data_IF_378394019955
#
_entry.id   IF_378394019955
#
_cell.length_a   1.000
_cell.length_b   1.000
_cell.length_c   1.000
_cell.angle_alpha   90.00
_cell.angle_beta   90.00
_cell.angle_gamma   90.00
#
_symmetry.space_group_name_H-M   'P 1'
#
loop_
_entity.id
_entity.type
_entity.pdbx_description
1 polymer ?
#
# COMPACT_ATOMS: atom_id res chain seq x y z
N UNK A 1 21.52 10.19 12.56
CA UNK A 1 22.31 10.73 11.42
C UNK A 1 22.10 9.84 10.17
N UNK A 2 21.80 10.16 9.08
CA UNK A 2 21.22 9.79 8.09
C UNK A 2 21.84 10.27 6.87
N UNK A 3 21.90 9.33 5.76
CA UNK A 3 23.05 9.50 4.45
C UNK A 3 21.89 8.70 3.53
N UNK A 4 21.80 9.48 2.20
CA UNK A 4 20.91 8.93 1.08
C UNK A 4 21.47 9.61 -0.27
N UNK A 5 21.49 9.29 -1.85
CA UNK A 5 21.63 8.97 -2.50
C UNK A 5 19.70 8.91 -3.33
N UNK A 6 19.42 10.12 -3.82
CA UNK A 6 18.52 9.82 -4.99
C UNK A 6 18.85 9.43 -6.63
N UNK A 7 18.18 8.48 -7.03
CA UNK A 7 18.09 8.46 -8.35
C UNK A 7 19.73 7.23 -8.72
N UNK A 8 19.65 6.24 -7.93
CA UNK A 8 20.86 5.65 -7.93
C UNK A 8 20.89 4.90 -9.46
N UNK A 9 19.17 4.45 -10.47
CA UNK A 9 18.91 4.04 -11.47
C UNK A 9 17.95 4.76 -12.17
N UNK A 10 18.70 6.29 -12.31
CA UNK A 10 17.82 7.41 -13.27
C UNK A 10 18.72 7.41 -14.43
N UNK A 11 18.25 8.55 -15.41
CA UNK A 11 18.78 9.11 -16.29
C UNK A 11 19.68 10.23 -15.86
N UNK A 12 20.12 10.34 -14.20
CA UNK A 12 21.24 11.37 -13.61
C UNK A 12 20.67 12.73 -13.59
N UNK A 13 19.54 12.81 -14.37
CA UNK A 13 18.93 14.32 -14.17
C UNK A 13 18.02 15.05 -12.72
N UNK A 14 17.89 13.82 -11.60
CA UNK A 14 17.33 14.08 -10.53
C UNK A 14 18.67 13.52 -9.10
N UNK A 15 19.60 13.29 -10.35
CA UNK A 15 20.79 13.07 -9.03
C UNK A 15 21.39 13.58 -7.92
N UNK A 16 20.99 13.09 -6.42
CA UNK A 16 21.08 14.59 -5.60
C UNK A 16 21.50 13.40 -4.25
N UNK A 17 22.56 13.53 -3.81
CA UNK A 17 23.81 13.39 -2.32
C UNK A 17 23.31 14.18 -1.33
N UNK A 18 22.55 13.64 0.15
CA UNK A 18 22.47 14.42 1.17
C UNK A 18 22.97 13.44 2.38
N UNK A 19 23.47 14.64 3.40
CA UNK A 19 23.85 14.01 4.67
C UNK A 19 23.22 14.37 5.82
N UNK A 20 22.90 13.99 6.59
CA UNK A 20 21.86 15.06 7.95
C UNK A 20 22.24 14.28 9.08
N UNK A 21 22.28 15.33 9.94
CA UNK A 21 22.89 14.80 11.47
C UNK A 21 21.50 15.34 12.36
N UNK A 22 21.05 14.53 13.13
CA UNK A 22 19.69 15.09 14.38
C UNK A 22 20.75 14.72 15.49
N UNK A 23 20.48 15.83 16.54
CA UNK A 23 21.00 15.57 17.76
C UNK A 23 19.84 16.37 18.81
N UNK A 24 19.54 15.42 19.89
CA UNK A 24 18.22 16.00 20.86
C UNK A 24 18.76 16.24 21.75
N UNK A 25 18.74 17.92 22.42
CA UNK A 25 19.72 18.17 23.43
C UNK A 25 18.57 18.66 24.56
N UNK A 26 17.78 17.65 25.43
CA UNK A 26 16.59 17.75 26.07
C UNK A 26 15.46 18.10 25.30
N UNK A 27 14.70 19.19 25.89
CA UNK A 27 13.53 19.65 24.99
C UNK A 27 13.61 19.91 23.21
N UNK A 28 14.92 20.63 22.99
CA UNK A 28 15.45 20.82 21.78
C UNK A 28 15.63 19.54 21.21
N UNK A 29 15.15 19.72 19.51
CA UNK A 29 15.84 18.62 18.80
C UNK A 29 17.07 19.77 17.86
N UNK A 30 18.25 19.44 17.39
CA UNK A 30 18.75 20.16 16.60
C UNK A 30 18.76 19.29 15.31
N UNK A 31 18.84 19.47 14.03
CA UNK A 31 18.67 18.93 12.90
C UNK A 31 19.65 19.79 11.90
N UNK A 32 20.51 19.54 11.19
CA UNK A 32 21.47 19.99 10.24
C UNK A 32 21.78 18.94 9.17
N UNK A 33 21.36 19.58 8.16
CA UNK A 33 21.57 18.23 6.58
C UNK A 33 22.45 19.22 5.52
N UNK A 34 23.09 18.83 5.09
CA UNK A 34 23.81 19.30 3.35
C UNK A 34 23.29 18.50 2.53
N UNK A 35 23.16 19.02 1.31
CA UNK A 35 23.05 18.13 0.38
C UNK A 35 23.57 19.00 -1.01
N UNK A 36 23.63 18.30 -1.48
CA UNK A 36 24.45 18.20 -2.97
C UNK A 36 23.90 17.54 -4.59
N UNK A 37 24.28 17.72 -5.78
CA UNK A 37 23.39 17.72 -6.95
C UNK A 37 21.86 18.50 -6.80
N UNK A 38 21.02 18.02 -7.43
CA UNK A 38 19.73 18.46 -7.73
C UNK A 38 19.22 19.40 -6.22
N UNK A 39 19.35 18.96 -5.37
CA UNK A 39 18.62 19.26 -3.99
C UNK A 39 19.66 20.79 -3.53
N UNK A 40 20.66 20.46 -4.02
CA UNK A 40 22.28 21.34 -3.48
C UNK A 40 22.50 22.69 -4.64
N UNK A 41 21.69 22.50 -5.81
CA UNK A 41 21.89 23.56 -6.61
C UNK A 41 21.76 24.71 -6.39
N UNK A 42 21.02 24.96 -5.49
CA UNK A 42 20.76 26.28 -4.57
C UNK A 42 22.05 26.91 -4.25
N UNK A 43 23.30 26.14 -4.26
CA UNK A 43 24.50 26.82 -3.76
C UNK A 43 24.66 27.83 -2.72
N UNK A 44 23.70 27.72 -1.78
CA UNK A 44 23.92 28.59 -0.98
C UNK A 44 25.15 28.17 0.12
N UNK A 45 26.23 27.12 -0.16
CA UNK A 45 27.23 27.19 0.75
C UNK A 45 28.21 26.68 -0.57
N UNK A 46 29.44 27.33 -0.48
CA UNK A 46 30.60 26.97 -1.14
C UNK A 46 31.12 25.46 -0.36
N UNK A 47 31.10 24.79 -1.13
CA UNK A 47 31.23 22.91 -0.80
C UNK A 47 32.37 23.00 -0.19
N UNK A 48 32.56 22.42 1.00
CA UNK A 48 33.48 22.38 1.76
C UNK A 48 34.39 21.45 1.18
N UNK A 49 34.32 20.27 0.26
CA UNK A 49 35.62 19.31 -0.19
C UNK A 49 36.07 20.18 -1.12
N UNK A 50 35.38 21.32 -1.70
CA UNK A 50 36.66 21.82 -2.78
C UNK A 50 37.78 22.64 -1.80
N UNK A 51 37.44 22.60 -0.76
CA UNK A 51 39.21 23.19 -0.10
C UNK A 51 40.20 21.96 0.29
N UNK A 52 39.46 20.69 -0.07
CA UNK A 52 40.58 19.48 -0.28
C UNK A 52 40.89 18.97 -1.93
N UNK A 53 39.85 19.57 -2.76
CA UNK A 53 40.83 19.68 -4.30
C UNK A 53 39.51 19.95 -5.27
N UNK A 54 40.19 20.74 -5.97
CA UNK A 54 39.40 21.40 -7.12
C UNK A 54 38.33 20.60 -7.43
N UNK A 55 38.83 19.62 -8.04
CA UNK A 55 37.71 18.75 -8.80
C UNK A 55 36.95 18.24 -8.08
N UNK A 56 36.29 18.73 -7.10
CA UNK A 56 34.90 18.27 -6.01
C UNK A 56 34.35 19.75 -6.32
N UNK A 57 34.81 20.98 -6.86
CA UNK A 57 33.99 21.88 -7.01
C UNK A 57 33.20 22.02 -8.60
N UNK A 58 33.79 21.17 -9.39
CA UNK A 58 32.86 21.33 -10.72
C UNK A 58 32.42 19.63 -11.12
N UNK A 59 31.34 19.49 -11.23
CA UNK A 59 30.55 18.67 -11.54
C UNK A 59 31.05 18.66 -13.09
N UNK A 60 31.53 17.32 -13.68
CA UNK A 60 31.73 17.03 -15.50
C UNK A 60 30.70 17.07 -15.72
N UNK A 61 30.43 17.78 -16.96
CA UNK A 61 28.90 18.05 -17.88
C UNK A 61 28.90 16.16 -18.73
N UNK A 62 29.61 15.52 -18.57
CA UNK A 62 29.74 14.62 -19.14
C UNK A 62 28.93 12.99 -19.03
N UNK A 63 27.54 13.48 -19.14
CA UNK A 63 26.91 11.76 -19.18
C UNK A 63 26.49 11.05 -20.03
N UNK A 64 27.18 9.99 -20.10
CA UNK A 64 26.86 8.72 -20.57
C UNK A 64 25.70 8.26 -20.05
N UNK A 65 24.62 7.84 -20.41
CA UNK A 65 23.85 7.55 -19.61
C UNK A 65 23.70 6.19 -19.70
N UNK A 66 23.71 5.76 -18.23
CA UNK A 66 23.85 4.04 -18.04
C UNK A 66 25.34 3.53 -16.76
N UNK A 67 25.80 4.71 -16.48
CA UNK A 67 27.16 4.41 -16.03
C UNK A 67 26.94 4.97 -14.05
N UNK A 68 26.84 3.96 -13.26
CA UNK A 68 26.72 3.96 -12.01
C UNK A 68 28.06 3.92 -11.61
N UNK A 69 28.39 5.17 -11.62
CA UNK A 69 29.89 6.09 -11.55
C UNK A 69 29.65 6.60 -9.78
N UNK A 70 30.40 5.81 -8.99
CA UNK A 70 30.17 6.49 -7.92
C UNK A 70 31.02 7.20 -7.33
N UNK A 71 32.40 7.76 -8.48
CA UNK A 71 33.22 8.87 -8.39
C UNK A 71 32.82 10.31 -8.85
N UNK A 72 31.27 10.40 -8.62
CA UNK A 72 31.12 11.70 -8.62
C UNK A 72 29.60 12.12 -7.65
N UNK A 73 29.79 11.52 -6.43
CA UNK A 73 29.63 11.76 -5.21
C UNK A 73 30.26 12.89 -4.35
N UNK A 74 29.38 13.86 -3.72
CA UNK A 74 29.41 14.99 -3.15
C UNK A 74 30.29 15.83 -4.15
N UNK A 75 30.22 16.12 -5.72
CA UNK A 75 30.81 16.78 -6.12
C UNK A 75 29.37 18.37 -6.66
N UNK A 76 30.30 19.33 -6.71
CA UNK A 76 29.63 20.73 -7.49
C UNK A 76 29.20 21.49 -6.44
N UNK A 77 27.77 22.43 -6.62
CA UNK A 77 27.32 23.20 -5.58
C UNK A 77 26.36 22.57 -4.53
N UNK A 78 26.85 22.51 -3.37
CA UNK A 78 26.14 22.30 -1.62
C UNK A 78 24.95 23.13 -1.47
N UNK A 79 24.15 22.83 -0.54
CA UNK A 79 22.93 23.79 0.07
C UNK A 79 22.97 22.80 1.30
N UNK A 80 22.91 23.80 2.35
CA UNK A 80 22.69 23.62 3.39
C UNK A 80 21.01 23.94 3.88
N UNK A 81 20.73 23.10 4.70
CA UNK A 81 19.47 22.59 5.41
C UNK A 81 19.73 22.80 6.63
N UNK A 82 18.51 22.99 7.68
CA UNK A 82 18.58 22.72 9.20
C UNK A 82 17.34 23.25 9.70
N UNK A 83 17.16 22.83 11.24
CA UNK A 83 16.16 23.15 11.71
C UNK A 83 16.21 22.34 13.17
N UNK A 84 15.68 23.54 13.96
CA UNK A 84 15.15 23.23 15.72
C UNK A 84 14.14 23.09 16.26
N UNK A 85 13.88 22.22 16.44
CA UNK A 85 12.33 21.52 17.16
C UNK A 85 12.25 22.10 18.51
N UNK A 86 11.69 22.51 19.24
CA UNK A 86 11.45 22.48 20.70
C UNK A 86 10.17 22.57 21.15
N UNK A 87 10.31 21.35 22.20
CA UNK A 87 9.16 20.55 22.55
C UNK A 87 9.23 21.31 23.55
N UNK A 88 8.01 21.83 24.31
CA UNK A 88 7.44 22.59 25.66
C UNK A 88 7.34 21.30 26.74
N UNK A 89 7.80 21.94 27.99
CA UNK A 89 7.72 20.63 28.96
C UNK A 89 6.25 20.34 29.32
N UNK A 90 5.41 21.53 29.82
CA UNK A 90 4.16 21.97 29.83
C UNK A 90 3.04 21.51 29.56
N UNK A 91 2.87 20.54 28.52
CA UNK A 91 2.00 20.58 27.61
C UNK A 91 1.86 21.30 26.31
N UNK A 92 1.04 21.29 25.19
CA UNK A 92 1.71 20.22 24.29
C UNK A 92 1.91 21.06 23.03
N UNK A 93 3.02 21.69 23.14
CA UNK A 93 2.93 23.43 22.27
C UNK A 93 4.42 22.98 21.74
N UNK A 94 4.60 22.22 20.05
CA UNK A 94 5.46 22.06 19.42
C UNK A 94 6.11 22.87 18.70
N UNK A 95 7.40 23.86 19.00
CA UNK A 95 7.77 24.94 17.61
C UNK A 95 9.01 24.51 17.12
N UNK A 96 8.78 24.98 16.21
CA UNK A 96 9.19 24.26 14.67
C UNK A 96 10.41 25.35 14.16
N UNK A 97 11.38 25.29 13.96
CA UNK A 97 11.67 26.83 13.25
C UNK A 97 12.80 25.98 12.34
N UNK A 98 13.01 26.12 11.18
CA UNK A 98 13.71 25.28 9.96
C UNK A 98 14.30 26.56 8.60
N UNK A 99 15.66 26.14 8.34
CA UNK A 99 16.33 26.78 7.27
C UNK A 99 16.36 26.23 5.98
N UNK A 100 15.36 26.83 5.31
CA UNK A 100 15.90 25.95 4.08
C UNK A 100 16.80 26.59 2.46
N UNK A 101 17.57 26.04 2.58
CA UNK A 101 18.82 26.20 1.81
C UNK A 101 18.49 26.66 0.18
N UNK A 102 17.40 26.06 0.19
CA UNK A 102 16.77 25.67 -1.22
C UNK A 102 16.35 27.44 -1.86
N UNK A 103 16.58 27.52 -3.55
CA UNK A 103 15.94 28.69 -4.18
C UNK A 103 15.51 28.26 -5.26
N UNK A 104 14.52 28.56 -5.10
CA UNK A 104 12.78 28.23 -5.74
C UNK A 104 13.06 28.89 -7.21
N UNK A 105 14.13 29.71 -7.58
CA UNK A 105 14.22 30.41 -8.61
C UNK A 105 14.47 29.95 -10.25
N UNK A 106 14.98 28.41 -10.24
CA UNK A 106 15.16 27.94 -11.40
C UNK A 106 14.45 26.66 -11.34
N UNK A 107 13.12 26.16 -10.93
CA UNK A 107 12.13 25.10 -10.46
C UNK A 107 11.84 25.45 -11.71
N UNK A 108 11.31 24.06 -12.20
CA UNK A 108 10.56 24.23 -13.55
C UNK A 108 8.94 24.22 -13.77
N UNK A 109 8.74 24.52 -12.72
CA UNK A 109 7.17 24.88 -12.08
C UNK A 109 7.47 26.46 -12.42
N UNK A 110 8.36 27.06 -12.84
CA UNK A 110 7.74 28.63 -12.74
C UNK A 110 8.43 29.39 -11.43
N UNK A 111 8.67 30.44 -11.09
CA UNK A 111 9.29 31.68 -10.41
C UNK A 111 8.22 31.72 -9.01
N UNK A 112 8.73 30.77 -7.69
CA UNK A 112 7.97 30.69 -7.00
C UNK A 112 8.06 32.12 -5.43
N UNK A 113 7.77 33.07 -5.53
CA UNK A 113 8.48 34.11 -4.79
C UNK A 113 8.18 33.92 -3.28
N UNK A 114 9.82 33.86 -2.95
CA UNK A 114 10.48 33.74 -1.62
C UNK A 114 10.98 35.16 -1.03
N UNK A 115 10.38 35.51 -0.08
CA UNK A 115 11.07 36.65 0.96
C UNK A 115 11.77 36.35 1.90
N UNK A 116 12.14 34.88 2.27
CA UNK A 116 12.06 34.54 3.47
C UNK A 116 13.16 32.61 2.95
N UNK A 117 14.39 32.24 3.26
CA UNK A 117 14.58 30.91 3.96
C UNK A 117 13.90 30.58 4.85
N UNK A 118 13.71 31.24 6.28
CA UNK A 118 13.19 30.93 7.18
C UNK A 118 11.59 30.50 7.28
N UNK A 119 11.38 29.12 7.67
CA UNK A 119 9.64 28.41 7.65
C UNK A 119 9.74 28.52 9.38
N UNK A 120 8.80 28.70 9.91
CA UNK A 120 7.87 29.07 11.30
C UNK A 120 7.17 28.15 11.14
N UNK A 121 7.36 27.05 12.22
CA UNK A 121 6.04 25.92 12.55
C UNK A 121 5.60 26.20 14.10
N UNK A 122 4.58 25.65 14.36
CA UNK A 122 4.05 25.88 15.69
C UNK A 122 2.80 24.36 15.91
N UNK A 123 3.04 23.46 16.09
CA UNK A 123 1.81 22.59 16.70
C UNK A 123 1.50 22.14 17.86
N UNK A 124 0.10 22.71 18.20
CA UNK A 124 -0.58 22.79 19.38
C UNK A 124 -1.44 21.25 19.05
N UNK A 125 -0.93 20.29 20.51
CA UNK A 125 -2.22 19.43 20.40
C UNK A 125 -3.44 19.72 21.40
N UNK A 126 -4.51 20.41 20.91
CA UNK A 126 -5.56 20.44 21.06
C UNK A 126 -6.55 19.19 22.29
N UNK A 127 -6.31 18.05 22.01
CA UNK A 127 -6.71 16.50 22.58
C UNK A 127 -5.76 15.47 22.25
N UNK A 128 -6.16 14.70 22.76
CA UNK A 128 -5.23 13.28 22.51
C UNK A 128 -5.63 12.83 20.89
N UNK A 129 -6.56 12.94 20.61
CA UNK A 129 -7.39 12.91 19.50
C UNK A 129 -7.33 14.00 18.10
N UNK A 130 -6.73 15.11 18.73
CA UNK A 130 -6.66 16.48 17.76
C UNK A 130 -5.14 17.37 18.06
N UNK A 131 -4.68 17.75 17.19
CA UNK A 131 -3.69 18.35 16.76
C UNK A 131 -3.42 19.37 15.82
N UNK A 132 -3.50 20.61 16.33
CA UNK A 132 -3.69 22.05 15.35
C UNK A 132 -2.37 22.34 14.81
N UNK A 133 -2.28 22.73 13.60
CA UNK A 133 -0.86 23.27 12.90
C UNK A 133 -1.21 24.65 12.38
N UNK A 134 -0.24 24.99 13.10
CA UNK A 134 -0.03 26.73 11.88
C UNK A 134 1.62 27.05 11.50
N UNK A 135 1.65 27.42 10.54
CA UNK A 135 2.91 27.21 9.76
C UNK A 135 3.33 28.45 8.81
N UNK A 136 4.54 29.16 9.02
CA UNK A 136 4.46 30.55 8.22
C UNK A 136 5.66 30.39 7.02
N UNK A 137 6.06 29.89 6.07
CA UNK A 137 6.91 29.54 5.15
C UNK A 137 7.15 30.35 3.98
N UNK A 138 8.43 30.50 3.52
CA UNK A 138 9.03 31.32 2.87
C UNK A 138 8.80 32.94 2.78
N UNK A 139 8.87 33.39 3.83
CA UNK A 139 8.27 34.20 4.19
C UNK A 139 7.28 35.34 4.02
N UNK A 140 6.36 34.52 3.37
CA UNK A 140 5.05 35.14 2.67
C UNK A 140 3.80 34.25 2.44
N UNK A 141 4.12 32.57 3.17
CA UNK A 141 2.84 31.67 2.81
C UNK A 141 2.60 31.37 4.20
N UNK A 142 1.20 31.47 4.80
CA UNK A 142 0.66 31.16 5.66
C UNK A 142 0.09 29.47 5.72
N UNK A 143 0.20 29.03 6.63
CA UNK A 143 -0.72 27.66 6.54
C UNK A 143 -1.09 27.50 7.61
N UNK A 144 -2.19 26.74 7.29
CA UNK A 144 -2.63 26.48 8.76
C UNK A 144 -3.49 24.86 8.75
N UNK A 145 -3.50 23.79 9.38
CA UNK A 145 -3.83 22.53 8.99
C UNK A 145 -4.48 21.89 10.89
N UNK A 146 -5.12 20.74 10.47
CA UNK A 146 -5.76 20.06 11.84
C UNK A 146 -5.64 18.74 11.56
N UNK A 147 -5.64 17.61 12.25
CA UNK A 147 -4.81 16.65 12.23
C UNK A 147 -5.66 15.72 13.19
N UNK A 148 -6.74 14.88 13.12
CA UNK A 148 -7.48 13.95 13.90
C UNK A 148 -6.77 12.63 13.65
N UNK A 149 -6.79 12.24 14.94
CA UNK A 149 -6.10 10.35 15.33
C UNK A 149 -7.46 9.94 15.67
N UNK A 150 -8.03 8.72 15.06
CA UNK A 150 -9.11 7.74 15.74
C UNK A 150 -8.08 6.68 15.61
N UNK A 151 -8.69 5.59 17.45
CA UNK A 151 -8.30 4.60 17.28
C UNK A 151 -9.29 3.29 16.82
N UNK A 152 -8.82 2.80 15.53
CA UNK A 152 -10.03 1.57 14.92
C UNK A 152 -10.18 0.68 15.99
N UNK A 153 -9.11 -0.07 16.65
CA UNK A 153 -9.35 -0.98 18.09
C UNK A 153 -10.28 -1.30 18.64
N UNK A 154 -11.01 -0.79 19.16
CA UNK A 154 -12.34 -0.59 19.53
C UNK A 154 -13.84 -0.92 19.27
N UNK A 155 -13.42 -0.77 17.76
CA UNK A 155 -14.53 -1.11 16.65
C UNK A 155 -14.85 -2.40 16.71
N UNK A 156 -15.55 -3.09 17.89
CA UNK A 156 -16.28 -4.40 18.00
C UNK A 156 -17.71 -3.89 16.79
N UNK A 157 -17.90 -5.13 16.00
CA UNK A 157 -18.43 -5.10 14.68
C UNK A 157 -19.91 -5.57 15.56
N UNK A 158 -20.65 -4.70 15.79
CA UNK A 158 -22.19 -4.78 16.30
C UNK A 158 -22.74 -5.80 15.38
N UNK A 159 -22.11 -7.42 15.76
CA UNK A 159 -23.04 -8.60 15.19
C UNK A 159 -24.34 -8.70 16.11
N UNK A 160 -25.55 -7.97 15.13
CA UNK A 160 -27.19 -8.19 15.29
C UNK A 160 -26.74 -9.43 14.86
N UNK A 161 -27.16 -10.40 16.74
CA UNK A 161 -27.03 -11.55 16.29
C UNK A 161 -28.80 -11.28 16.05
N UNK A 162 -29.51 -11.77 14.45
CA UNK A 162 -30.73 -12.19 13.99
C UNK A 162 -30.86 -13.43 14.68
N UNK A 163 -32.01 -13.74 15.39
CA UNK A 163 -32.14 -14.62 16.24
C UNK A 163 -32.50 -15.73 14.97
N UNK A 164 -31.80 -16.89 15.12
CA UNK A 164 -32.15 -18.01 14.20
C UNK A 164 -33.23 -17.91 13.79
N UNK A 165 -34.00 -18.12 12.75
CA UNK A 165 -35.41 -18.20 12.85
C UNK A 165 -35.52 -19.58 13.16
N UNK A 166 -37.18 -19.62 13.77
CA UNK A 166 -37.72 -20.78 14.42
C UNK A 166 -37.81 -22.09 13.38
N UNK A 167 -37.12 -23.21 13.75
CA UNK A 167 -37.26 -24.25 12.84
C UNK A 167 -38.19 -24.55 12.62
N UNK A 168 -39.14 -24.49 11.38
CA UNK A 168 -40.27 -24.77 11.10
C UNK A 168 -39.94 -26.05 10.06
N UNK A 169 -40.46 -27.54 10.88
CA UNK A 169 -40.44 -28.65 10.03
C UNK A 169 -41.80 -28.14 9.36
N UNK A 170 -41.23 -28.45 8.15
CA UNK A 170 -42.47 -28.48 6.67
C UNK A 170 -43.05 -29.57 7.13
N UNK A 171 -44.31 -29.88 7.47
CA UNK A 171 -45.04 -31.24 7.51
C UNK A 171 -44.51 -32.24 6.33
N UNK A 172 -44.04 -33.61 7.37
CA UNK A 172 -43.87 -34.76 6.04
C UNK A 172 -44.72 -34.69 5.16
N UNK A 173 -44.35 -35.02 3.93
CA UNK A 173 -44.70 -35.12 2.83
C UNK A 173 -45.06 -36.61 2.93
N UNK A 174 -46.30 -37.09 2.89
CA UNK A 174 -46.87 -38.67 3.02
C UNK A 174 -45.77 -39.80 1.97
N UNK A 175 -45.06 -39.71 2.86
CA UNK A 175 -43.35 -40.85 2.23
C UNK A 175 -43.59 -40.84 0.77
N UNK A 176 -42.92 -40.74 0.22
CA UNK A 176 -42.82 -42.13 -1.06
C UNK A 176 -42.23 -43.02 -0.24
N UNK A 177 -42.47 -44.10 -0.20
CA UNK A 177 -42.39 -45.44 0.05
C UNK A 177 -42.14 -46.13 -0.84
N UNK A 178 -40.74 -45.71 -0.62
CA UNK A 178 -39.85 -46.40 -1.77
C UNK A 178 -39.76 -48.12 -1.49
N UNK A 179 -40.42 -48.57 -0.74
CA UNK A 179 -40.37 -50.01 -0.25
C UNK A 179 -41.50 -50.62 -1.12
N UNK A 180 -42.60 -49.76 -1.30
CA UNK A 180 -43.84 -49.99 -2.16
C UNK A 180 -43.91 -50.03 -3.70
N UNK A 181 -42.53 -48.89 -4.03
CA UNK A 181 -42.50 -48.71 -5.78
C UNK A 181 -41.82 -50.31 -6.04
N UNK A 182 -40.71 -49.88 -4.94
CA UNK A 182 -39.59 -51.37 -5.44
C UNK A 182 -40.12 -52.67 -5.09
N UNK A 183 -41.07 -53.19 -4.57
CA UNK A 183 -42.13 -54.69 -4.64
C UNK A 183 -42.81 -54.55 -5.75
N UNK A 184 -43.60 -53.61 -6.04
CA UNK A 184 -44.49 -53.48 -7.34
C UNK A 184 -43.51 -53.84 -8.66
N UNK A 185 -42.41 -52.83 -8.42
CA UNK A 185 -41.19 -52.96 -10.01
C UNK A 185 -40.90 -54.70 -10.05
N UNK A 186 -40.67 -55.14 -8.86
CA UNK A 186 -39.64 -56.70 -8.41
C UNK A 186 -41.16 -57.66 -9.14
N UNK A 187 -42.22 -57.48 -8.63
CA UNK A 187 -43.69 -58.12 -9.13
C UNK A 187 -43.82 -58.29 -10.46
N UNK A 188 -43.66 -56.70 -11.00
CA UNK A 188 -43.61 -56.68 -12.48
C UNK A 188 -43.13 -57.34 -13.57
N UNK A 189 -41.48 -56.73 -12.63
CA UNK A 189 -40.52 -57.67 -13.49
C UNK A 189 -40.35 -59.49 -13.56
N UNK A 190 -40.50 -59.82 -12.40
CA UNK A 190 -40.69 -61.45 -12.10
C UNK A 190 -41.94 -61.91 -13.16
N UNK A 191 -43.49 -61.43 -13.26
CA UNK A 191 -43.86 -61.37 -14.07
C UNK A 191 -43.84 -61.34 -15.69
N UNK A 192 -43.12 -60.35 -15.91
CA UNK A 192 -42.74 -60.07 -17.31
C UNK A 192 -41.67 -61.11 -17.46
N UNK A 193 -40.92 -61.65 -16.44
CA UNK A 193 -39.64 -62.90 -16.84
C UNK A 193 -40.51 -64.11 -17.19
N UNK A 194 -41.45 -64.57 -16.20
CA UNK A 194 -42.34 -65.51 -15.91
C UNK A 194 -43.31 -65.61 -17.80
N UNK A 195 -43.40 -64.76 -18.00
CA UNK A 195 -43.95 -63.88 -19.32
C UNK A 195 -43.41 -64.83 -20.83
N UNK A 196 -41.91 -64.27 -20.59
CA UNK A 196 -40.92 -64.33 -21.14
C UNK A 196 -40.58 -65.70 -21.50
N UNK A 197 -40.43 -66.54 -20.42
CA UNK A 197 -39.89 -68.01 -20.59
C UNK A 197 -40.91 -68.93 -21.00
N UNK A 198 -42.62 -68.58 -20.19
CA UNK A 198 -43.15 -69.31 -21.17
C UNK A 198 -43.49 -69.16 -22.67
N UNK A 199 -43.43 -67.92 -23.47
CA UNK A 199 -43.44 -67.83 -24.61
C UNK A 199 -42.02 -67.90 -25.17
N UNK A 200 -41.07 -68.23 -25.06
CA UNK A 200 -40.43 -68.66 -25.23
C UNK A 200 -39.97 -70.39 -25.15
N UNK A 201 -41.03 -71.26 -24.39
CA UNK A 201 -40.95 -72.57 -24.50
C UNK A 201 -42.64 -72.56 -25.32
N UNK A 202 -43.28 -72.29 -25.39
CA UNK A 202 -44.59 -71.84 -26.48
C UNK A 202 -43.92 -72.10 -27.95
N UNK A 203 -43.20 -71.03 -27.98
CA UNK A 203 -42.10 -70.73 -29.32
C UNK A 203 -41.13 -72.24 -29.67
N UNK A 204 -40.80 -72.91 -28.82
CA UNK A 204 -40.38 -73.76 -28.84
C UNK A 204 -40.54 -75.06 -29.42
N UNK A 205 -41.75 -75.53 -28.49
CA UNK A 205 -43.18 -76.38 -28.87
C UNK A 205 -43.38 -76.73 -30.22
N UNK A 206 -43.86 -75.27 -30.62
CA UNK A 206 -44.54 -74.93 -32.31
C UNK A 206 -43.41 -75.56 -33.28
N UNK A 207 -42.39 -75.02 -33.19
CA UNK A 207 -41.23 -75.24 -34.20
C UNK A 207 -41.11 -77.33 -33.98
N UNK A 208 -40.67 -77.46 -32.86
CA UNK A 208 -41.14 -79.32 -33.05
C UNK A 208 -42.16 -80.27 -33.77
N UNK A 209 -43.36 -79.52 -33.60
CA UNK A 209 -44.82 -79.68 -34.47
C UNK A 209 -44.95 -79.63 -35.60
N UNK A 210 -44.08 -78.96 -36.23
CA UNK A 210 -44.37 -78.48 -37.43
C UNK A 210 -43.06 -79.22 -38.45
N UNK A 211 -41.96 -79.51 -37.52
CA UNK A 211 -41.18 -81.05 -38.15
C UNK A 211 -41.34 -82.34 -38.57
N UNK A 212 -42.38 -82.77 -37.68
CA UNK A 212 -43.10 -84.13 -37.15
C UNK A 212 -44.29 -84.26 -38.87
N UNK A 213 -44.20 -83.60 -39.49
CA UNK A 213 -45.55 -83.67 -41.04
C UNK A 213 -44.93 -83.81 -42.22
N UNK A 214 -43.87 -84.42 -42.28
CA UNK A 214 -43.12 -84.85 -43.81
C UNK A 214 -42.50 -86.15 -43.27
N UNK A 215 -42.69 -87.23 -42.79
CA UNK A 215 -42.32 -88.19 -43.97
C UNK A 215 -43.50 -89.37 -43.03
#
# INVERSE_FOLDING_TARGET
>A
MAFGKRDIAGTGLFDGEYLVASKQAGPFDFTLGMAWGYAGNAGNITNPFCRVSDKYCHRAESHDAGDISFSDIFRGPASIFGGIEYQTPWNPLRLKLEYDGNNYQNDFAGKLPQASHFNVGAVYRAASWADLNLSYERGNTLMFGFTLRTNFNDLRPALRDTPKPAYQPAPESEGLQYTTVANQLTALNITRALTRQKFSYAIRHCICLVSNTNT
#
